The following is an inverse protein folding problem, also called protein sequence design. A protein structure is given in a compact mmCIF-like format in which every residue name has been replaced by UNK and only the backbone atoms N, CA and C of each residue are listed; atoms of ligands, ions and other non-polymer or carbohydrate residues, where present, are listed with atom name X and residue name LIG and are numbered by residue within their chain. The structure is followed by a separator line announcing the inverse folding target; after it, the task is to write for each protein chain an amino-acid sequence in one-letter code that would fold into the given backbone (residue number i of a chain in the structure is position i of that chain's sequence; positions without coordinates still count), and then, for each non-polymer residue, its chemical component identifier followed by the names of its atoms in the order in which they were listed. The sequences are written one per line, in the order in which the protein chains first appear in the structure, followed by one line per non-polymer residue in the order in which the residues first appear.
data_IF_974418865871
#
_entry.id   IF_974418865871
#
_cell.length_a   1.000
_cell.length_b   1.000
_cell.length_c   1.000
_cell.angle_alpha   90.00
_cell.angle_beta   90.00
_cell.angle_gamma   90.00
#
_symmetry.space_group_name_H-M   'P 1'
#
loop_
_entity.id
_entity.type
_entity.pdbx_description
1 polymer ?
#
# COMPACT_ATOMS: atom_id res chain seq x y z
N UNK A 1 -40.40 3.12 11.15
CA UNK A 1 -39.44 2.32 12.00
C UNK A 1 -38.10 2.56 11.19
N UNK A 2 -37.07 3.83 11.69
CA UNK A 2 -35.72 3.80 10.82
C UNK A 2 -34.86 2.37 10.65
N UNK A 3 -34.55 2.45 9.48
CA UNK A 3 -33.61 1.32 9.30
C UNK A 3 -32.41 2.07 9.12
N UNK A 4 -31.39 1.52 10.31
CA UNK A 4 -30.53 1.87 10.94
C UNK A 4 -29.60 1.40 9.26
N UNK A 5 -29.29 2.28 8.59
CA UNK A 5 -27.74 1.55 7.42
C UNK A 5 -26.88 1.02 8.79
N UNK A 6 -26.29 -0.09 8.32
CA UNK A 6 -25.17 -0.37 9.10
C UNK A 6 -24.27 -0.39 7.75
N UNK A 7 -23.45 1.00 7.78
CA UNK A 7 -22.43 1.59 7.53
C UNK A 7 -21.23 0.11 7.77
N UNK A 8 -20.59 -0.35 6.78
CA UNK A 8 -19.71 -1.67 7.91
C UNK A 8 -18.76 -0.76 8.48
N UNK A 9 -17.98 -1.62 9.34
CA UNK A 9 -16.53 -0.76 9.77
C UNK A 9 -15.55 0.21 8.72
N UNK A 10 -14.81 1.10 9.62
CA UNK A 10 -13.93 1.82 8.82
C UNK A 10 -12.54 0.35 9.00
N UNK A 11 -11.44 1.43 8.34
CA UNK A 11 -10.30 0.18 7.97
C UNK A 11 -10.26 0.50 9.63
N UNK A 12 -9.73 1.77 10.75
CA UNK A 12 -9.61 1.20 11.62
C UNK A 12 -10.10 0.82 12.63
N UNK A 13 -11.99 0.80 12.60
CA UNK A 13 -12.33 -0.26 13.55
C UNK A 13 -12.53 -1.27 13.50
N UNK A 14 -12.45 -2.02 12.23
CA UNK A 14 -11.62 -3.05 11.59
C UNK A 14 -10.74 -3.67 12.43
N UNK A 15 -9.57 -2.54 11.97
CA UNK A 15 -8.05 -2.85 12.30
C UNK A 15 -8.14 -3.00 14.35
N UNK A 16 -9.16 -2.29 14.87
CA UNK A 16 -9.09 -2.56 16.31
C UNK A 16 -9.39 -3.91 16.76
N UNK A 17 -10.87 -4.16 15.69
CA UNK A 17 -11.54 -5.46 16.39
C UNK A 17 -10.70 -6.96 16.44
N UNK A 18 -9.63 -6.68 15.14
CA UNK A 18 -8.59 -7.80 15.40
C UNK A 18 -7.32 -7.71 16.02
N UNK A 19 -7.22 -6.68 17.17
CA UNK A 19 -6.22 -6.34 17.86
C UNK A 19 -4.81 -5.54 17.22
N UNK A 20 -5.36 -4.87 15.90
CA UNK A 20 -3.59 -3.88 15.61
C UNK A 20 -3.83 -2.84 16.34
N UNK A 21 -2.42 -2.38 16.58
CA UNK A 21 -2.36 -1.18 17.83
C UNK A 21 -1.99 -0.10 16.61
N UNK A 22 -2.33 1.04 17.08
CA UNK A 22 -1.61 2.16 16.30
C UNK A 22 -2.08 3.28 17.56
N UNK A 23 -1.24 4.47 17.44
CA UNK A 23 -1.80 6.12 17.97
C UNK A 23 -2.65 6.48 17.17
N UNK A 24 -2.06 7.18 16.21
CA UNK A 24 -2.71 7.92 14.87
C UNK A 24 -3.46 7.11 14.18
N UNK A 25 -5.00 7.10 13.68
CA UNK A 25 -5.62 7.05 12.62
C UNK A 25 -5.28 7.36 11.33
N UNK A 26 -3.81 7.20 10.97
CA UNK A 26 -3.20 6.68 9.74
C UNK A 26 -4.28 6.54 8.51
N UNK A 27 -4.35 7.93 7.40
CA UNK A 27 -5.20 7.33 6.19
C UNK A 27 -4.04 7.51 5.24
N UNK A 28 -4.04 6.53 4.24
CA UNK A 28 -3.01 6.32 3.20
C UNK A 28 -3.20 7.34 2.24
N UNK A 29 -2.48 8.13 1.16
CA UNK A 29 -1.77 8.64 0.55
C UNK A 29 -1.50 8.45 -0.74
N UNK A 30 -2.77 8.13 -1.37
CA UNK A 30 -2.43 7.29 -3.14
C UNK A 30 -1.68 8.35 -3.67
N UNK A 31 -0.39 7.77 -4.52
CA UNK A 31 1.08 8.24 -5.12
C UNK A 31 1.00 7.81 -6.07
N UNK A 32 1.42 8.23 -7.50
CA UNK A 32 2.14 7.54 -8.52
C UNK A 32 3.70 8.08 -8.38
N UNK A 33 4.64 7.22 -9.55
CA UNK A 33 5.84 7.51 -9.88
C UNK A 33 5.81 6.99 -11.11
N UNK A 34 6.64 7.48 -12.16
CA UNK A 34 6.88 7.48 -13.33
C UNK A 34 8.24 6.87 -13.56
N UNK A 35 8.50 5.39 -13.53
CA UNK A 35 10.16 4.69 -13.65
C UNK A 35 9.97 3.95 -14.79
N UNK A 36 10.88 3.93 -15.76
CA UNK A 36 11.06 3.10 -16.35
C UNK A 36 10.14 2.79 -17.56
N UNK A 37 9.45 3.95 -17.78
CA UNK A 37 8.00 4.30 -18.93
C UNK A 37 7.17 3.34 -18.11
N UNK A 38 6.85 3.38 -17.10
CA UNK A 38 5.55 2.76 -16.41
C UNK A 38 5.46 3.87 -15.31
N UNK A 39 4.13 4.19 -15.30
CA UNK A 39 3.76 4.92 -14.27
C UNK A 39 3.16 3.44 -13.52
N UNK A 40 3.98 3.48 -11.71
CA UNK A 40 3.78 2.60 -10.47
C UNK A 40 2.74 3.69 -9.36
N UNK A 41 1.68 2.72 -9.09
CA UNK A 41 1.06 3.35 -7.79
C UNK A 41 1.45 3.06 -6.42
N UNK A 42 1.62 3.45 -5.35
CA UNK A 42 1.91 3.67 -4.31
C UNK A 42 1.07 3.97 -3.27
N UNK A 43 0.65 3.51 -2.14
CA UNK A 43 0.46 3.92 -1.01
C UNK A 43 1.35 4.17 0.01
N UNK A 44 1.22 5.71 0.76
CA UNK A 44 2.00 6.04 1.57
C UNK A 44 1.36 5.99 3.38
N UNK A 45 1.88 5.59 4.27
CA UNK A 45 1.56 6.49 5.26
C UNK A 45 2.22 6.51 6.48
N UNK A 46 2.60 7.30 7.74
CA UNK A 46 3.32 7.53 8.60
C UNK A 46 3.99 8.73 7.87
N UNK A 47 5.05 9.64 8.84
CA UNK A 47 5.37 10.68 8.51
C UNK A 47 6.70 10.59 7.98
N UNK A 48 6.82 11.41 6.63
CA UNK A 48 8.04 11.42 5.72
C UNK A 48 9.25 11.82 6.39
N UNK A 49 9.74 12.46 7.80
CA UNK A 49 10.43 12.36 8.44
C UNK A 49 11.40 11.12 8.74
N UNK A 50 10.07 9.89 9.22
CA UNK A 50 10.35 9.03 9.89
C UNK A 50 11.61 7.97 8.98
N UNK A 51 12.11 6.90 9.00
CA UNK A 51 13.07 5.62 8.96
C UNK A 51 11.58 5.01 7.46
N UNK A 52 11.84 4.89 6.16
CA UNK A 52 11.22 4.18 5.49
C UNK A 52 11.20 2.82 5.55
N UNK A 53 10.16 2.13 5.46
CA UNK A 53 9.39 0.63 4.91
C UNK A 53 9.19 0.39 4.07
N UNK A 54 9.39 0.34 3.01
CA UNK A 54 9.09 -0.66 1.82
C UNK A 54 8.09 -2.07 2.14
N UNK A 55 6.99 -2.15 1.48
CA UNK A 55 6.14 -3.33 1.58
C UNK A 55 6.08 -3.74 0.13
N UNK A 56 5.92 -4.80 -0.50
CA UNK A 56 6.01 -5.58 -1.28
C UNK A 56 5.03 -7.21 -1.23
N UNK A 57 3.88 -7.10 -2.14
CA UNK A 57 2.69 -7.91 -2.37
C UNK A 57 3.21 -9.36 -2.84
N UNK A 58 2.82 -10.34 -2.41
CA UNK A 58 2.87 -11.49 -3.30
C UNK A 58 1.64 -11.43 -4.72
N UNK A 59 1.84 -12.51 -5.26
CA UNK A 59 1.11 -12.93 -6.60
C UNK A 59 -0.50 -12.53 -6.28
N UNK A 60 -1.02 -12.05 -7.35
CA UNK A 60 -2.03 -12.03 -7.14
C UNK A 60 -3.25 -10.79 -6.43
N UNK A 61 -2.17 -9.80 -5.59
CA UNK A 61 -2.68 -8.98 -4.38
C UNK A 61 -1.88 -7.34 -5.07
N UNK A 62 -1.98 -6.41 -4.21
CA UNK A 62 -2.09 -5.68 -4.21
C UNK A 62 -1.55 -4.58 -3.04
N UNK A 63 -1.28 -3.25 -3.05
CA UNK A 63 -0.99 -2.30 -2.06
C UNK A 63 -1.95 -2.39 -0.83
N UNK A 64 -3.23 -2.32 -0.67
CA UNK A 64 -4.13 -2.78 0.11
C UNK A 64 -4.33 -3.78 0.95
N UNK A 65 -3.39 -4.86 0.70
CA UNK A 65 -3.06 -6.07 1.27
C UNK A 65 -2.08 -6.07 2.54
N UNK A 66 -1.97 -4.69 2.40
CA UNK A 66 -1.05 -4.10 3.65
C UNK A 66 -1.89 -3.23 5.01
N UNK A 67 -3.06 -3.10 4.83
CA UNK A 67 -3.56 -1.57 5.34
C UNK A 67 -3.19 -2.02 6.77
N UNK A 68 -3.75 -3.38 7.23
CA UNK A 68 -3.80 -3.36 8.48
C UNK A 68 -2.23 -3.46 9.26
N UNK A 69 -1.42 -3.50 8.41
CA UNK A 69 0.42 -4.28 8.62
C UNK A 69 0.83 -2.41 8.89
N UNK A 70 0.15 -1.57 7.76
CA UNK A 70 0.75 -0.10 7.52
C UNK A 70 0.47 0.82 9.07
N UNK A 71 -1.18 0.25 9.38
CA UNK A 71 -1.39 0.64 10.67
C UNK A 71 -0.57 0.20 11.83
N UNK A 72 0.07 -1.08 11.56
CA UNK A 72 0.60 -1.02 13.01
C UNK A 72 1.86 -0.22 13.22
N UNK A 73 2.83 -0.05 11.99
CA UNK A 73 3.98 0.27 11.86
C UNK A 73 4.02 2.17 11.44
N UNK A 74 2.79 2.32 11.05
CA UNK A 74 2.92 3.76 10.62
C UNK A 74 2.93 5.01 11.63
N UNK A 75 2.97 4.44 12.88
CA UNK A 75 3.79 5.28 13.65
C UNK A 75 4.90 5.88 14.04
N UNK A 76 6.04 4.93 13.55
CA UNK A 76 7.21 4.75 13.65
C UNK A 76 7.92 4.69 12.16
N UNK A 77 7.57 4.86 11.49
CA UNK A 77 7.73 4.25 10.06
C UNK A 77 7.02 5.31 8.94
N UNK A 78 7.65 5.42 8.16
CA UNK A 78 6.97 5.73 6.79
C UNK A 78 7.13 4.75 5.58
N UNK A 79 5.77 4.63 5.67
CA UNK A 79 5.14 3.24 4.95
C UNK A 79 5.06 3.19 3.24
N UNK A 80 5.72 2.63 2.57
CA UNK A 80 5.25 3.13 1.12
C UNK A 80 4.96 1.10 0.61
N UNK A 81 3.80 1.26 0.34
CA UNK A 81 2.88 -0.19 -0.35
C UNK A 81 2.61 -0.18 -1.66
N UNK A 82 4.06 -0.54 -2.40
CA UNK A 82 4.13 -0.06 -3.92
C UNK A 82 2.93 -1.79 -4.67
N UNK A 83 2.42 -0.96 -5.39
CA UNK A 83 1.34 -1.89 -6.61
C UNK A 83 2.58 -2.18 -7.60
N UNK A 84 3.33 -3.47 -7.32
CA UNK A 84 4.09 -3.91 -8.38
C UNK A 84 3.71 -4.24 -9.77
N UNK A 85 4.49 -3.89 -10.86
CA UNK A 85 4.20 -4.15 -12.68
C UNK A 85 2.93 -4.76 -12.36
N UNK A 86 2.33 -4.41 -13.42
CA UNK A 86 0.70 -5.72 -13.67
C UNK A 86 -0.18 -5.61 -12.28
N UNK A 87 -0.65 -4.43 -11.13
CA UNK A 87 -0.92 -4.76 -10.24
C UNK A 87 -1.85 -3.78 -10.07
N UNK A 88 -2.67 -3.59 -8.91
CA UNK A 88 -3.79 -2.67 -8.42
C UNK A 88 -3.48 -1.60 -9.63
N UNK A 89 -3.35 -0.76 -9.51
CA UNK A 89 -3.71 0.85 -10.48
C UNK A 89 -2.38 1.04 -11.00
N UNK A 90 -0.87 0.02 -10.95
CA UNK A 90 -0.18 0.63 -11.63
C UNK A 90 -0.18 0.43 -12.84
N UNK A 91 1.08 0.44 -13.90
CA UNK A 91 0.82 -0.39 -15.38
C UNK A 91 1.26 -1.37 -15.43
N UNK A 92 0.35 -2.10 -16.82
CA UNK A 92 0.61 -3.40 -17.02
C UNK A 92 2.05 -3.19 -18.24
N UNK A 93 2.98 -4.21 -18.02
CA UNK A 93 4.03 -3.99 -19.20
C UNK A 93 3.61 -4.23 -20.27
N UNK A 94 4.01 -3.12 -21.02
CA UNK A 94 3.60 -3.94 -22.58
C UNK A 94 4.83 -4.89 -23.18
N UNK A 95 5.91 -4.98 -22.64
CA UNK A 95 6.44 -5.97 -23.24
C UNK A 95 6.35 -7.13 -22.29
N UNK A 96 5.31 -7.36 -21.82
CA UNK A 96 5.29 -8.40 -21.27
C UNK A 96 6.48 -9.17 -20.27
N UNK A 97 7.34 -8.13 -19.94
CA UNK A 97 8.45 -8.90 -18.74
C UNK A 97 7.96 -8.68 -17.24
N UNK A 98 7.84 -9.96 -16.72
CA UNK A 98 7.43 -9.43 -15.54
C UNK A 98 8.19 -10.65 -14.67
N UNK A 99 9.64 -11.07 -15.02
CA UNK A 99 10.56 -11.44 -14.55
C UNK A 99 11.27 -10.77 -13.28
N UNK A 100 11.32 -11.63 -11.96
CA UNK A 100 12.02 -11.46 -10.66
C UNK A 100 13.21 -9.85 -10.87
N UNK A 101 14.00 -10.18 -12.04
CA UNK A 101 15.25 -9.27 -12.01
C UNK A 101 14.74 -7.79 -12.80
N UNK A 102 13.66 -8.13 -13.01
CA UNK A 102 12.79 -6.59 -13.98
C UNK A 102 12.30 -6.15 -12.61
N UNK A 103 11.39 -6.75 -12.03
CA UNK A 103 10.54 -6.09 -11.10
C UNK A 103 11.72 -5.53 -9.74
N UNK A 104 12.88 -6.31 -9.99
CA UNK A 104 14.03 -5.74 -8.69
C UNK A 104 14.38 -4.05 -9.27
N UNK A 105 14.47 -3.98 -10.62
CA UNK A 105 15.28 -3.00 -11.59
C UNK A 105 13.87 -1.75 -10.95
N UNK A 106 12.66 -2.28 -11.33
CA UNK A 106 11.79 -1.08 -10.77
C UNK A 106 12.15 -0.77 -9.22
N UNK A 107 12.12 -1.94 -8.20
CA UNK A 107 12.55 -1.41 -6.87
C UNK A 107 13.28 -0.37 -6.37
N UNK A 108 14.50 -0.46 -6.88
CA UNK A 108 15.54 0.42 -7.15
C UNK A 108 15.58 1.58 -7.93
N UNK A 109 14.35 1.65 -8.60
CA UNK A 109 14.39 2.84 -8.97
C UNK A 109 13.44 3.65 -8.16
N UNK A 110 12.97 3.75 -7.27
CA UNK A 110 11.98 4.26 -6.32
C UNK A 110 12.47 4.41 -5.07
#
# INVERSE_FOLDING_TARGET
MSIKEHQGLSLHDAAREVGVTFEKEWQPESKSIEINGMKFRYLEWGDPANPVMVLLHGFAQQSHSWDFVALSFADRYRIIALDQRGHGDSDWASDGDYTPETQQKDIEAI
#
